data_IF_052179196076
#
_entry.id   IF_052179196076
#
_cell.length_a   1.000
_cell.length_b   1.000
_cell.length_c   1.000
_cell.angle_alpha   90.00
_cell.angle_beta   90.00
_cell.angle_gamma   90.00
#
_symmetry.space_group_name_H-M   'P 1'
#
loop_
_entity.id
_entity.type
_entity.pdbx_description
1 polymer ?
#
# COMPACT_ATOMS: atom_id res chain seq x y z
N UNK A 1 -14.87 -34.43 -10.01
CA UNK A 1 -14.71 -34.98 -8.85
C UNK A 1 -13.67 -34.32 -7.84
N UNK A 2 -13.96 -33.79 -6.64
CA UNK A 2 -12.86 -33.07 -5.81
C UNK A 2 -11.70 -33.67 -5.55
N UNK A 3 -10.66 -32.95 -5.72
CA UNK A 3 -9.18 -33.85 -5.45
C UNK A 3 -9.05 -33.12 -3.81
N UNK A 4 -8.43 -34.12 -3.01
CA UNK A 4 -7.88 -33.18 -1.70
C UNK A 4 -6.22 -32.83 -1.98
N UNK A 5 -5.75 -31.65 -0.96
CA UNK A 5 -4.81 -31.65 -0.74
C UNK A 5 -4.02 -32.56 -0.63
N UNK A 6 -2.57 -32.35 -1.04
CA UNK A 6 -1.45 -33.58 -1.22
C UNK A 6 -1.33 -34.48 -2.03
N UNK A 7 -3.10 -35.10 -2.61
CA UNK A 7 -3.39 -35.82 -4.20
C UNK A 7 -2.76 -35.09 -5.09
N UNK A 8 -2.83 -33.60 -5.13
CA UNK A 8 -2.28 -33.27 -6.23
C UNK A 8 -1.09 -32.22 -6.03
N UNK A 9 0.22 -32.03 -6.32
CA UNK A 9 1.03 -30.80 -6.20
C UNK A 9 -0.03 -29.57 -6.94
N UNK A 10 -0.40 -28.96 -5.94
CA UNK A 10 -0.57 -27.48 -6.28
C UNK A 10 0.90 -26.66 -5.72
N UNK A 11 1.37 -26.07 -6.74
CA UNK A 11 2.54 -25.13 -6.89
C UNK A 11 1.98 -24.01 -6.27
N UNK A 12 1.52 -23.97 -5.20
CA UNK A 12 0.95 -22.45 -4.10
C UNK A 12 1.89 -22.12 -3.62
N UNK A 13 2.23 -20.98 -3.79
CA UNK A 13 2.60 -20.02 -3.52
C UNK A 13 3.14 -18.98 -3.83
N UNK A 14 3.16 -17.43 -3.24
CA UNK A 14 3.37 -15.99 -3.86
C UNK A 14 3.92 -15.81 -4.81
N UNK A 15 3.32 -14.77 -5.67
CA UNK A 15 4.27 -14.12 -6.45
C UNK A 15 5.19 -13.04 -5.88
N UNK A 16 6.38 -12.80 -5.85
CA UNK A 16 7.43 -12.02 -5.75
C UNK A 16 7.85 -10.97 -7.28
N UNK A 17 8.16 -9.96 -7.32
CA UNK A 17 8.77 -9.09 -8.26
C UNK A 17 9.50 -8.06 -7.30
N UNK A 18 11.00 -7.31 -8.12
CA UNK A 18 11.60 -6.70 -7.41
C UNK A 18 12.34 -6.05 -8.38
N UNK A 19 12.73 -4.54 -8.28
CA UNK A 19 12.80 -4.09 -10.06
C UNK A 19 13.93 -2.43 -9.02
N UNK A 20 14.77 -2.06 -9.76
CA UNK A 20 15.35 -1.03 -9.27
C UNK A 20 16.70 -0.40 -9.81
N UNK A 21 16.53 1.05 -10.39
CA UNK A 21 17.42 1.52 -11.40
C UNK A 21 18.42 2.15 -10.11
N UNK A 22 19.79 1.54 -10.24
CA UNK A 22 20.77 1.68 -9.65
C UNK A 22 21.58 3.24 -9.36
N UNK A 23 21.05 4.11 -10.45
CA UNK A 23 21.11 5.47 -10.77
C UNK A 23 19.97 6.45 -10.06
N UNK A 24 19.28 6.32 -9.47
CA UNK A 24 17.83 6.65 -9.16
C UNK A 24 17.53 7.37 -10.61
N UNK A 25 17.22 7.10 -11.41
CA UNK A 25 16.51 7.29 -12.78
C UNK A 25 14.89 6.82 -12.51
N UNK A 26 13.95 7.84 -12.50
CA UNK A 26 12.80 7.20 -12.43
C UNK A 26 12.20 6.40 -13.63
N UNK A 27 11.20 5.43 -13.67
CA UNK A 27 11.05 4.74 -14.53
C UNK A 27 9.38 3.95 -14.63
N UNK A 28 8.02 3.90 -14.83
CA UNK A 28 6.80 3.40 -14.75
C UNK A 28 7.12 2.42 -14.43
N UNK A 29 5.56 1.88 -14.03
CA UNK A 29 5.21 0.84 -13.26
C UNK A 29 4.65 -0.23 -14.22
N UNK A 30 4.74 0.19 -15.59
CA UNK A 30 4.52 -0.91 -16.58
C UNK A 30 5.76 -2.45 -16.43
N UNK A 31 6.95 -2.36 -16.04
CA UNK A 31 8.13 -3.17 -16.24
C UNK A 31 7.61 -4.05 -14.73
N UNK A 32 7.46 -3.47 -13.89
CA UNK A 32 7.13 -4.49 -12.92
C UNK A 32 5.84 -5.46 -12.82
N UNK A 33 4.81 -4.63 -13.42
CA UNK A 33 3.48 -4.89 -13.95
C UNK A 33 3.48 -6.60 -14.51
N UNK A 34 4.36 -6.39 -15.83
CA UNK A 34 4.46 -7.27 -16.84
C UNK A 34 5.63 -8.41 -15.89
N UNK A 35 6.23 -7.75 -15.30
CA UNK A 35 6.98 -8.99 -14.55
C UNK A 35 6.25 -9.66 -13.51
N UNK A 36 5.55 -9.42 -12.81
CA UNK A 36 4.63 -9.94 -11.26
C UNK A 36 3.77 -10.85 -12.25
N UNK A 37 2.78 -10.42 -13.60
CA UNK A 37 1.85 -10.98 -14.49
C UNK A 37 2.55 -12.24 -14.79
N UNK A 38 3.94 -12.75 -15.00
CA UNK A 38 4.99 -13.68 -15.67
C UNK A 38 4.79 -15.07 -14.66
N UNK A 39 3.84 -14.91 -12.95
CA UNK A 39 3.59 -15.37 -12.80
C UNK A 39 2.31 -15.34 -11.94
N UNK A 40 1.30 -15.48 -12.72
CA UNK A 40 -0.08 -15.42 -12.65
C UNK A 40 -0.67 -16.58 -11.69
N UNK A 41 -0.40 -17.58 -12.77
CA UNK A 41 -0.43 -18.87 -11.59
C UNK A 41 0.39 -19.45 -10.20
N UNK A 42 0.81 -18.42 -10.19
CA UNK A 42 1.37 -18.74 -8.55
C UNK A 42 0.55 -17.45 -7.31
N UNK A 43 -0.43 -17.12 -7.56
CA UNK A 43 -1.10 -16.38 -6.84
C UNK A 43 -2.99 -16.52 -7.11
N UNK A 44 -3.57 -16.15 -5.98
CA UNK A 44 -5.08 -16.77 -6.54
C UNK A 44 -6.26 -15.52 -6.18
N UNK A 45 -5.34 -14.70 -6.55
CA UNK A 45 -6.10 -13.24 -6.77
C UNK A 45 -7.15 -12.70 -5.29
N UNK A 46 -6.61 -13.26 -4.37
CA UNK A 46 -7.40 -12.98 -2.64
C UNK A 46 -6.09 -11.90 -2.10
N UNK A 47 -5.32 -11.35 -2.79
CA UNK A 47 -4.46 -9.92 -2.63
C UNK A 47 -3.44 -9.66 -3.61
N UNK A 48 -2.60 -8.79 -3.86
CA UNK A 48 -1.87 -7.97 -4.43
C UNK A 48 -1.26 -6.36 -3.94
N UNK A 49 -0.03 -6.25 -4.73
CA UNK A 49 0.18 -4.99 -4.54
C UNK A 49 1.31 -4.70 -4.88
N UNK A 50 2.34 -3.69 -4.63
CA UNK A 50 2.98 -2.94 -5.38
C UNK A 50 3.35 -1.75 -4.05
N UNK A 51 4.64 -1.87 -4.05
CA UNK A 51 5.41 -0.22 -3.24
C UNK A 51 6.15 0.18 -3.70
N UNK A 52 7.03 1.82 -4.12
CA UNK A 52 7.12 2.67 -4.98
C UNK A 52 8.02 3.32 -4.16
N UNK A 53 8.82 3.77 -4.84
CA UNK A 53 10.82 4.49 -4.28
C UNK A 53 10.12 5.74 -4.88
N UNK A 54 10.67 7.22 -4.66
CA UNK A 54 11.07 8.23 -5.37
C UNK A 54 9.86 8.65 -6.32
N UNK A 55 8.77 7.69 -6.03
CA UNK A 55 7.20 8.30 -6.58
C UNK A 55 6.53 9.58 -6.20
N UNK A 56 7.14 10.35 -5.26
CA UNK A 56 6.22 11.57 -5.12
C UNK A 56 7.28 12.54 -4.91
N UNK A 57 8.29 13.16 -5.84
CA UNK A 57 9.06 13.96 -6.23
C UNK A 57 8.91 15.19 -5.34
N UNK A 58 7.51 16.07 -5.69
CA UNK A 58 6.85 16.95 -5.37
C UNK A 58 6.85 16.93 -4.08
N UNK A 59 6.92 16.08 -3.47
CA UNK A 59 6.55 16.07 -1.68
C UNK A 59 7.60 15.48 -1.35
N UNK A 60 8.75 14.92 -1.46
CA UNK A 60 9.41 14.17 -1.25
C UNK A 60 10.11 13.86 0.44
N UNK A 61 9.81 15.02 0.82
CA UNK A 61 10.19 14.73 2.61
C UNK A 61 8.55 15.23 3.20
N UNK A 62 7.62 15.05 2.59
CA UNK A 62 6.84 15.05 3.62
C UNK A 62 6.06 12.92 3.93
N UNK A 63 5.48 12.82 5.01
CA UNK A 63 5.32 11.25 4.91
C UNK A 63 3.70 11.28 3.74
N UNK A 64 3.70 10.21 2.85
CA UNK A 64 2.27 9.80 1.96
C UNK A 64 1.91 8.75 3.04
N UNK A 65 0.92 9.46 3.88
CA UNK A 65 0.23 8.69 4.66
C UNK A 65 -1.11 8.59 3.58
N UNK A 66 -1.05 6.91 3.43
CA UNK A 66 -1.94 6.28 2.21
C UNK A 66 -3.17 5.88 2.96
N UNK A 67 -4.46 5.59 2.86
CA UNK A 67 -5.70 5.35 3.71
C UNK A 67 -6.59 4.73 3.07
N UNK A 68 -6.80 3.58 3.46
CA UNK A 68 -8.45 2.58 3.24
C UNK A 68 -9.40 3.14 4.27
N UNK A 69 -10.42 3.81 3.86
CA UNK A 69 -11.72 4.47 4.64
C UNK A 69 -12.77 2.99 4.01
N UNK A 70 -13.91 2.82 4.77
CA UNK A 70 -15.06 1.66 4.86
C UNK A 70 -16.05 3.13 4.54
N UNK A 71 -16.19 4.21 5.27
CA UNK A 71 -17.36 5.08 5.24
C UNK A 71 -16.73 6.49 5.51
N UNK A 72 -17.46 7.49 5.01
CA UNK A 72 -17.18 8.97 5.62
C UNK A 72 -16.89 9.05 6.53
N UNK A 73 -17.71 8.70 7.60
CA UNK A 73 -17.88 8.87 9.06
C UNK A 73 -16.38 8.73 9.63
N UNK A 74 -15.54 7.67 9.46
CA UNK A 74 -14.32 7.04 9.71
C UNK A 74 -13.24 8.10 9.13
N UNK A 75 -13.73 8.19 7.80
CA UNK A 75 -12.32 9.62 6.98
C UNK A 75 -12.31 10.80 8.05
N UNK A 76 -13.32 11.41 8.27
CA UNK A 76 -14.13 12.91 8.82
C UNK A 76 -12.75 12.40 10.46
N UNK A 77 -13.60 11.44 10.99
CA UNK A 77 -12.57 11.19 12.50
C UNK A 77 -10.97 11.16 12.07
N UNK A 78 -10.68 10.44 11.39
CA UNK A 78 -8.98 10.26 11.08
C UNK A 78 -8.47 11.86 10.87
N UNK A 79 -9.43 12.29 9.65
CA UNK A 79 -8.83 14.33 9.28
C UNK A 79 -9.16 14.95 10.48
N UNK A 80 -10.09 14.75 11.36
CA UNK A 80 -9.72 15.34 12.86
C UNK A 80 -8.78 15.16 13.13
N UNK A 81 -8.14 13.94 13.54
CA UNK A 81 -7.35 13.47 14.33
C UNK A 81 -5.37 14.09 13.45
N UNK A 82 -5.72 13.67 12.22
CA UNK A 82 -4.53 14.28 11.31
C UNK A 82 -4.06 15.75 11.41
N UNK A 83 -5.23 16.60 11.24
CA UNK A 83 -5.34 18.10 11.66
C UNK A 83 -4.75 18.26 13.09
N UNK A 84 -5.31 17.54 13.83
CA UNK A 84 -4.29 18.26 15.43
C UNK A 84 -2.75 17.27 15.67
N UNK A 85 -2.36 16.81 14.68
CA UNK A 85 -0.86 15.74 14.74
C UNK A 85 -0.37 16.80 14.11
N UNK A 86 -0.69 16.99 12.75
CA UNK A 86 0.13 17.13 11.77
C UNK A 86 -0.19 17.99 10.58
N UNK A 87 0.39 19.13 9.63
CA UNK A 87 0.64 19.92 8.69
C UNK A 87 0.51 19.17 7.45
N UNK A 88 -0.95 19.31 6.68
CA UNK A 88 -1.12 19.08 5.32
C UNK A 88 -0.88 19.68 4.67
N UNK A 89 -0.11 19.00 3.72
CA UNK A 89 0.38 20.00 2.58
C UNK A 89 -0.83 19.86 1.28
N UNK A 90 -1.12 18.24 0.90
CA UNK A 90 -2.10 17.66 0.47
C UNK A 90 -2.89 16.45 0.85
N UNK A 91 -4.44 16.50 0.80
CA UNK A 91 -5.16 15.84 1.14
C UNK A 91 -6.38 15.43 -0.31
N UNK A 92 -6.01 13.82 -0.74
CA UNK A 92 -7.10 13.83 -2.28
C UNK A 92 -7.04 12.64 -1.67
N UNK A 93 -7.85 11.63 -3.08
CA UNK A 93 -7.98 10.78 -3.23
C UNK A 93 -7.02 10.72 -4.00
N UNK A 94 -6.32 9.20 -4.15
CA UNK A 94 -5.40 8.24 -5.20
C UNK A 94 -6.05 8.21 -6.33
N UNK A 95 -5.59 8.55 -7.46
CA UNK A 95 -6.13 8.00 -8.88
C UNK A 95 -5.86 6.32 -9.22
N UNK A 96 -7.46 6.43 -9.62
CA UNK A 96 -7.72 5.06 -10.19
C UNK A 96 -8.95 4.74 -11.44
N UNK A 97 -8.21 3.57 -12.27
CA UNK A 97 -9.44 3.36 -13.03
C UNK A 97 -10.32 2.19 -13.22
N UNK A 98 -11.29 2.40 -13.90
CA UNK A 98 -11.85 0.84 -13.44
C UNK A 98 -11.83 0.08 -13.68
N UNK A 99 -11.52 -1.28 -13.01
CA UNK A 99 -11.22 -2.20 -13.91
C UNK A 99 -12.18 -3.34 -12.98
N UNK A 100 -12.49 -4.42 -14.23
CA UNK A 100 -13.85 -5.21 -13.68
C UNK A 100 -13.94 -6.43 -12.56
N UNK A 101 -12.47 -6.58 -12.37
CA UNK A 101 -12.39 -7.87 -11.35
C UNK A 101 -11.58 -6.99 -9.82
N UNK A 102 -11.22 -5.91 -9.69
CA UNK A 102 -11.39 -5.69 -8.81
C UNK A 102 -13.19 -5.11 -8.24
N UNK A 103 -13.37 -5.23 -7.06
CA UNK A 103 -14.65 -5.32 -5.99
C UNK A 103 -13.83 -4.67 -4.81
N UNK A 104 -15.61 -4.50 -4.27
CA UNK A 104 -15.24 -3.89 -2.70
C UNK A 104 -14.40 -2.95 -2.54
N UNK A 105 -14.12 -1.88 -3.48
CA UNK A 105 -13.25 -0.75 -3.33
C UNK A 105 -13.45 0.02 -2.35
N UNK A 106 -12.59 0.36 -1.31
CA UNK A 106 -12.64 1.42 -0.03
C UNK A 106 -12.83 2.83 -0.56
N UNK A 107 -12.86 3.57 0.38
CA UNK A 107 -12.37 5.18 -0.44
C UNK A 107 -11.24 5.71 0.15
N UNK A 108 -10.10 5.54 -0.90
CA UNK A 108 -8.73 5.62 -1.12
C UNK A 108 -8.39 6.95 -1.13
N UNK A 109 -7.25 6.94 0.43
CA UNK A 109 -6.86 8.47 0.10
C UNK A 109 -5.51 8.90 0.49
N UNK A 110 -4.84 9.75 -0.11
CA UNK A 110 -3.46 10.06 0.66
C UNK A 110 -3.51 11.52 0.95
N UNK A 111 -2.59 11.60 2.46
CA UNK A 111 -2.07 12.64 2.60
C UNK A 111 -0.54 12.92 2.67
N UNK A 112 -0.61 14.26 2.20
CA UNK A 112 1.20 14.12 2.15
C UNK A 112 1.22 14.90 3.52
N UNK A 113 2.11 14.65 4.44
CA UNK A 113 2.07 15.58 6.07
C UNK A 113 2.97 15.37 6.52
N UNK A 114 3.19 16.50 7.33
CA UNK A 114 4.50 16.70 8.29
C UNK A 114 3.90 17.00 9.87
N UNK A 115 4.78 16.17 10.88
CA UNK A 115 4.25 16.32 12.00
C UNK A 115 4.30 18.16 12.77
N UNK A 116 3.49 18.58 13.25
CA UNK A 116 3.05 19.51 14.24
C UNK A 116 5.00 19.96 14.78
N UNK A 117 5.25 20.82 14.98
CA UNK A 117 6.64 21.02 15.36
C UNK A 117 5.91 21.20 16.86
N UNK A 118 5.25 21.69 17.61
CA UNK A 118 4.74 21.68 18.46
C UNK A 118 4.07 20.36 19.43
N UNK A 119 3.40 19.34 18.36
CA UNK A 119 3.47 18.27 19.22
C UNK A 119 4.70 17.04 19.15
N UNK A 120 5.55 17.51 18.47
CA UNK A 120 7.04 16.94 18.47
C UNK A 120 7.76 17.02 19.76
N UNK A 121 7.84 18.63 20.07
CA UNK A 121 8.37 19.51 21.44
C UNK A 121 7.29 18.60 22.17
N UNK A 122 6.60 18.96 22.53
CA UNK A 122 5.31 18.24 23.95
C UNK A 122 5.12 16.47 24.14
N UNK A 123 5.14 15.99 23.01
CA UNK A 123 5.46 14.53 22.92
C UNK A 123 6.78 14.15 23.77
N UNK A 124 8.05 14.78 23.00
CA UNK A 124 9.34 14.34 23.56
C UNK A 124 10.03 13.06 22.64
N UNK A 125 9.03 12.75 21.77
CA UNK A 125 9.65 11.73 20.51
C UNK A 125 10.74 12.66 19.55
N UNK A 126 11.28 11.59 18.58
CA UNK A 126 11.85 11.88 17.67
C UNK A 126 10.56 12.11 16.50
N UNK A 127 10.43 12.47 15.23
CA UNK A 127 10.14 12.75 14.04
C UNK A 127 9.24 11.24 14.05
N UNK A 128 9.77 10.17 13.49
CA UNK A 128 9.61 9.05 13.40
C UNK A 128 8.63 8.17 14.18
N UNK A 129 8.78 8.12 15.25
CA UNK A 129 8.55 7.36 16.85
C UNK A 129 7.15 8.32 16.83
N UNK A 130 7.22 9.55 16.47
CA UNK A 130 5.67 10.31 16.46
C UNK A 130 5.13 9.73 15.21
N UNK A 131 5.36 9.77 13.98
CA UNK A 131 4.11 8.96 13.35
C UNK A 131 3.91 7.36 13.25
N UNK A 132 4.80 6.78 13.36
CA UNK A 132 4.51 5.75 13.76
C UNK A 132 3.86 5.23 15.29
N UNK A 133 3.63 5.92 15.76
CA UNK A 133 2.38 6.17 17.22
C UNK A 133 1.26 6.29 16.55
N UNK A 134 1.19 7.38 15.78
CA UNK A 134 -0.11 8.18 15.23
C UNK A 134 -0.46 7.33 14.21
N UNK A 135 0.26 6.56 12.96
CA UNK A 135 -0.32 5.22 12.13
C UNK A 135 -0.59 3.93 13.32
N UNK A 136 -0.18 3.42 14.16
CA UNK A 136 -0.60 2.71 14.94
C UNK A 136 -2.35 2.70 15.69
N UNK A 137 -1.83 3.59 16.46
CA UNK A 137 -3.15 5.07 17.15
C UNK A 137 -4.47 4.94 16.36
N UNK A 138 -4.19 5.49 14.65
CA UNK A 138 -4.97 5.23 13.83
C UNK A 138 -5.33 3.54 13.48
N UNK A 139 -5.08 2.59 13.17
CA UNK A 139 -5.04 1.33 13.00
C UNK A 139 -5.42 0.48 14.34
N UNK A 140 -5.42 0.85 15.54
CA UNK A 140 -6.01 0.65 16.71
C UNK A 140 -7.29 0.96 17.36
N UNK A 141 -7.49 2.29 16.95
CA UNK A 141 -8.70 2.65 17.12
C UNK A 141 -9.81 3.90 16.45
N UNK A 142 -9.73 3.87 15.54
CA UNK A 142 -10.45 4.17 14.28
C UNK A 142 -10.92 3.41 13.28
N UNK A 143 -12.26 3.01 14.37
CA UNK A 143 -13.13 1.62 13.31
C UNK A 143 -13.18 1.70 11.74
N UNK A 144 -13.34 1.40 10.77
CA UNK A 144 -13.42 1.65 9.13
C UNK A 144 -12.45 2.63 8.81
N UNK A 145 -11.11 2.97 9.41
CA UNK A 145 -9.94 3.47 8.89
C UNK A 145 -8.77 2.59 8.86
N UNK A 146 -7.85 2.58 8.22
CA UNK A 146 -6.60 1.88 7.93
C UNK A 146 -5.64 1.85 7.53
N UNK A 147 -4.34 2.24 7.82
CA UNK A 147 -3.36 3.11 7.04
C UNK A 147 -2.71 1.84 6.46
N UNK A 148 -2.54 2.16 4.81
CA UNK A 148 -1.79 0.91 4.04
C UNK A 148 -0.25 1.22 3.90
N UNK A 149 -0.01 2.37 3.85
CA UNK A 149 1.54 3.28 3.48
C UNK A 149 1.91 4.66 4.48
N UNK A 150 2.87 5.11 4.81
CA UNK A 150 2.96 6.00 5.76
C UNK A 150 4.60 6.79 5.40
N UNK A 151 5.42 6.31 4.21
CA UNK A 151 6.73 6.56 4.53
C UNK A 151 6.50 8.23 3.28
N UNK A 152 8.24 8.60 3.43
CA UNK A 152 8.73 9.40 2.56
C UNK A 152 9.22 9.00 1.18
N UNK A 153 8.36 10.13 0.59
CA UNK A 153 8.80 9.76 -0.92
C UNK A 153 8.73 8.01 -1.12
N UNK A 154 7.67 7.46 -0.48
CA UNK A 154 7.36 6.34 -1.15
C UNK A 154 5.85 5.90 -1.00
N UNK A 155 5.11 4.96 -1.84
CA UNK A 155 3.62 4.72 -1.32
C UNK A 155 3.42 3.28 -1.82
N UNK A 156 2.26 2.97 -0.92
CA UNK A 156 2.15 1.35 -1.39
C UNK A 156 0.87 1.19 -2.17
N UNK A 157 0.33 0.19 -3.21
CA UNK A 157 -1.16 0.29 -3.90
C UNK A 157 -1.56 -1.06 -3.40
N UNK A 158 -2.13 -1.50 -2.96
CA UNK A 158 -2.53 -2.70 -2.32
C UNK A 158 -3.98 -3.24 -2.79
N UNK A 159 -4.55 -4.21 -2.59
CA UNK A 159 -6.10 -4.70 -3.31
C UNK A 159 -6.32 -6.03 -2.99
N UNK A 160 -7.50 -6.37 -2.74
CA UNK A 160 -7.97 -7.38 -3.34
C UNK A 160 -8.04 -8.12 -5.00
N UNK A 161 -7.33 -8.74 -5.71
CA UNK A 161 -7.22 -8.92 -7.20
C UNK A 161 -6.10 -9.41 -7.38
N UNK A 162 -5.15 -9.57 -8.30
CA UNK A 162 -4.42 -9.80 -9.38
C UNK A 162 -3.47 -8.34 -9.30
N UNK A 163 -2.43 -9.18 -9.34
CA UNK A 163 -0.95 -7.88 -8.99
C UNK A 163 -1.33 -7.11 -10.65
N UNK A 164 -1.20 -7.40 -11.84
CA UNK A 164 -1.67 -7.25 -13.30
C UNK A 164 -2.85 -6.22 -13.10
N UNK A 165 -3.91 -6.29 -12.73
CA UNK A 165 -5.20 -5.74 -12.57
C UNK A 165 -5.46 -4.76 -11.63
N UNK A 166 -4.74 -4.96 -10.49
CA UNK A 166 -4.16 -3.83 -9.62
C UNK A 166 -3.25 -2.81 -9.86
N UNK A 167 -2.27 -2.80 -10.78
CA UNK A 167 -1.64 -2.03 -11.23
C UNK A 167 -1.93 -1.30 -12.26
N UNK A 168 -3.15 -1.52 -13.27
CA UNK A 168 -4.11 -1.43 -14.02
C UNK A 168 -4.77 -0.28 -13.24
N UNK A 169 -5.74 -0.62 -12.38
CA UNK A 169 -6.09 0.29 -11.61
C UNK A 169 -5.79 1.08 -10.45
N UNK A 170 -4.90 1.30 -9.93
CA UNK A 170 -4.22 2.06 -9.63
C UNK A 170 -3.18 3.11 -10.41
N UNK A 171 -3.59 2.93 -12.26
CA UNK A 171 -2.63 3.58 -12.98
C UNK A 171 -1.47 3.41 -13.10
N UNK A 172 -0.50 2.75 -12.56
CA UNK A 172 1.06 2.28 -12.33
C UNK A 172 1.85 3.12 -13.20
N UNK A 173 1.58 2.72 -14.58
CA UNK A 173 1.98 3.29 -16.13
C UNK A 173 2.35 4.28 -15.80
N UNK A 174 1.41 5.61 -15.17
CA UNK A 174 1.22 6.87 -15.27
C UNK A 174 2.10 7.42 -13.88
N UNK A 175 2.46 6.63 -13.08
CA UNK A 175 3.37 6.64 -11.53
C UNK A 175 5.32 6.54 -12.53
N UNK A 176 5.76 7.51 -11.89
CA UNK A 176 7.68 7.00 -12.38
C UNK A 176 7.65 6.70 -10.80
N UNK A 177 9.03 6.28 -10.65
CA UNK A 177 9.79 5.74 -9.30
C UNK A 177 11.00 4.87 -9.54
N UNK A 178 11.78 4.88 -8.69
CA UNK A 178 13.54 4.11 -8.94
C UNK A 178 13.33 2.83 -8.24
N UNK A 179 12.91 2.65 -7.38
CA UNK A 179 12.18 1.21 -7.06
C UNK A 179 11.19 0.75 -6.85
N UNK A 180 10.71 -0.46 -7.53
CA UNK A 180 9.48 -1.51 -7.48
C UNK A 180 9.77 -2.63 -6.67
N UNK A 181 8.69 -2.82 -5.62
CA UNK A 181 8.84 -4.30 -5.64
C UNK A 181 7.05 -4.56 -5.89
N UNK A 182 6.61 -5.98 -5.86
CA UNK A 182 5.17 -6.43 -6.23
C UNK A 182 5.44 -7.78 -5.65
N UNK A 183 3.52 -8.16 -5.20
CA UNK A 183 3.38 -9.51 -4.48
C UNK A 183 1.92 -10.03 -5.06
N UNK A 184 2.15 -10.65 -4.93
CA UNK A 184 0.59 -11.86 -5.79
C UNK A 184 0.21 -12.48 -4.14
N UNK A 185 -0.44 -12.95 -3.86
CA UNK A 185 -0.73 -13.50 -2.38
C UNK A 185 -1.64 -14.66 -3.09
N UNK A 186 -1.24 -15.46 -2.21
CA UNK A 186 -1.74 -16.91 -1.52
C UNK A 186 -2.01 -17.19 -0.58
N UNK A 187 -3.27 -16.90 0.16
CA UNK A 187 -3.94 -17.58 1.38
C UNK A 187 -3.97 -19.11 1.39
N UNK A 188 -3.72 -19.61 2.77
CA UNK A 188 -4.18 -20.93 2.68
C UNK A 188 -5.45 -20.48 3.60
N UNK A 189 -5.20 -20.25 4.53
CA UNK A 189 -6.16 -19.96 5.56
C UNK A 189 -7.25 -18.65 6.22
N UNK A 190 -7.28 -17.53 5.35
CA UNK A 190 -7.80 -15.99 5.37
C UNK A 190 -8.51 -15.40 4.32
N UNK A 191 -9.84 -15.46 4.52
CA UNK A 191 -10.07 -14.77 3.27
C UNK A 191 -9.61 -13.55 2.90
N UNK A 192 -9.54 -12.59 1.82
CA UNK A 192 -9.08 -11.75 0.93
C UNK A 192 -9.36 -10.49 1.50
N UNK A 193 -8.85 -9.69 1.89
CA UNK A 193 -9.06 -8.20 2.56
C UNK A 193 -8.48 -7.41 1.96
N UNK A 194 -8.75 -5.72 1.52
CA UNK A 194 -7.81 -4.95 1.24
C UNK A 194 -6.51 -4.55 1.76
N UNK A 195 -6.47 -4.25 3.32
CA UNK A 195 -5.44 -3.63 4.24
C UNK A 195 -4.26 -5.33 4.44
N UNK A 196 -4.91 -6.51 3.91
CA UNK A 196 -4.16 -7.35 4.34
C UNK A 196 -3.13 -7.99 3.36
N UNK A 197 -3.35 -7.66 2.44
CA UNK A 197 -2.30 -7.52 0.97
C UNK A 197 -1.03 -6.90 1.08
N UNK A 198 -0.17 -7.78 0.74
CA UNK A 198 1.21 -6.89 0.63
C UNK A 198 1.21 -6.00 -0.35
N UNK A 199 2.16 -4.98 -0.44
CA UNK A 199 2.99 -4.10 0.90
C UNK A 199 3.53 -5.44 1.93
N UNK A 200 3.63 -5.37 2.93
CA UNK A 200 3.45 -4.51 4.14
C UNK A 200 4.30 -3.37 4.10
N UNK A 201 4.15 -2.37 4.73
CA UNK A 201 4.79 -1.13 5.15
C UNK A 201 5.16 -0.38 6.36
N UNK A 202 5.70 0.53 6.80
CA UNK A 202 5.59 1.35 8.19
C UNK A 202 6.74 2.15 7.90
N UNK A 203 6.39 3.38 7.68
CA UNK A 203 6.98 4.82 7.54
C UNK A 203 7.86 4.04 5.74
N UNK A 204 8.92 4.16 5.58
CA UNK A 204 10.07 4.04 4.55
C UNK A 204 10.01 2.35 4.15
N UNK A 205 9.86 1.47 5.51
CA UNK A 205 9.97 0.08 4.92
C UNK A 205 8.53 -0.33 4.23
N UNK A 206 9.22 -1.34 3.37
CA UNK A 206 7.95 -2.07 2.88
C UNK A 206 8.93 -3.70 2.98
N UNK A 207 7.59 -4.30 3.10
CA UNK A 207 7.97 -5.62 2.73
C UNK A 207 7.22 -7.03 2.25
N UNK A 208 7.54 -7.69 1.10
CA UNK A 208 6.72 -8.65 0.78
C UNK A 208 7.61 -9.92 1.04
N UNK A 209 6.31 -11.26 1.04
CA UNK A 209 7.09 -12.14 1.81
C UNK A 209 6.51 -13.64 1.04
N UNK A 210 6.98 -14.14 0.88
CA UNK A 210 6.34 -15.39 0.09
C UNK A 210 7.40 -16.48 0.72
N UNK A 211 6.80 -17.40 1.41
CA UNK A 211 7.09 -18.16 2.34
C UNK A 211 6.10 -18.42 3.87
N UNK A 212 6.43 -19.39 4.87
CA UNK A 212 5.61 -19.31 6.04
C UNK A 212 7.08 -19.30 7.09
#
# INVERSE_FOLDING_TARGET
MLQYEGKVRIPSGCAISGMMNKKGYLFSGNDIIKSIALMHDRSNGLGGGFAAYGIYPDYNDHYAIHMFYNHNGAKDEVERFLNRHFDIKLSERIPTRKVSSIKDIPIIWRYFALPKEHKLIESGLDESEFVTRCVMQINSSFEGAFVVSSGKNMGAFKAVGYPEDIGDFYMLDTYKAYIWTAHGRFPTNTPGWWGGAHPFTLLDWSVVHNGE
#
